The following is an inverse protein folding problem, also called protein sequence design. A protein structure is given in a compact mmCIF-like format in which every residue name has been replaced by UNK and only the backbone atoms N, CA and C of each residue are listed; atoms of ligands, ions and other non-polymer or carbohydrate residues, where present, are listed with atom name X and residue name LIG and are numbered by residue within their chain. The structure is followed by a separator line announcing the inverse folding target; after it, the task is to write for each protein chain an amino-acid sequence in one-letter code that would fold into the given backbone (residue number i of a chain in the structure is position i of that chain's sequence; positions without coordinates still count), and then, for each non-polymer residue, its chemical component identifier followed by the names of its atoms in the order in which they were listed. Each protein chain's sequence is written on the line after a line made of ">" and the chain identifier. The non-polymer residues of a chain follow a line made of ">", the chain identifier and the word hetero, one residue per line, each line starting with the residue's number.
data_IF_183069866840
#
_entry.id   IF_183069866840
#
_cell.length_a   1.000
_cell.length_b   1.000
_cell.length_c   1.000
_cell.angle_alpha   90.00
_cell.angle_beta   90.00
_cell.angle_gamma   90.00
#
_symmetry.space_group_name_H-M   'P 1'
#
loop_
_entity.id
_entity.type
_entity.pdbx_description
1 polymer ?
#
# COMPACT_ATOMS: atom_id res chain seq x y z
N UNK A 1 0.48 -7.24 15.47
CA UNK A 1 -0.74 -7.43 14.68
C UNK A 1 -1.39 -6.27 15.01
N UNK A 2 -2.36 -5.63 14.07
CA UNK A 2 -2.57 -4.27 14.41
C UNK A 2 -4.06 -4.36 13.22
N UNK A 3 -5.19 -3.32 14.37
CA UNK A 3 -6.47 -3.21 14.19
C UNK A 3 -6.72 -1.55 13.27
N UNK A 4 -5.75 -0.95 12.92
CA UNK A 4 -5.24 0.01 12.82
C UNK A 4 -4.43 0.98 11.95
N UNK A 5 -4.86 1.31 10.48
CA UNK A 5 -3.92 1.97 9.82
C UNK A 5 -4.12 3.61 9.81
N UNK A 6 -3.42 4.53 10.17
CA UNK A 6 -2.96 5.56 9.74
C UNK A 6 -2.60 6.20 8.84
N UNK A 7 -2.78 7.06 7.89
CA UNK A 7 -2.22 7.24 6.57
C UNK A 7 -2.54 8.88 6.11
N UNK A 8 -1.70 9.54 5.56
CA UNK A 8 -1.80 10.57 4.67
C UNK A 8 -2.43 10.51 3.35
N UNK A 9 -1.81 9.60 2.74
CA UNK A 9 -2.05 8.89 1.24
C UNK A 9 -2.40 7.33 1.02
N UNK A 10 -3.56 6.90 1.79
CA UNK A 10 -4.41 5.90 1.57
C UNK A 10 -4.05 5.11 -0.04
N UNK A 11 -4.32 6.44 -0.72
CA UNK A 11 -4.03 5.78 -2.43
C UNK A 11 -3.30 4.77 -2.76
N UNK A 12 -2.31 4.79 -2.70
CA UNK A 12 -1.13 3.75 -2.86
C UNK A 12 -1.78 2.52 -3.86
N UNK A 13 -1.35 2.38 -5.11
CA UNK A 13 -1.78 0.92 -5.98
C UNK A 13 -1.63 0.12 -4.81
N UNK A 14 -2.63 -0.91 -4.77
CA UNK A 14 -1.60 -2.22 -4.55
C UNK A 14 -2.86 -2.59 -2.70
N UNK A 15 -3.32 -1.22 -2.13
CA UNK A 15 -3.73 -1.58 -0.86
C UNK A 15 -5.65 -2.12 -0.71
N UNK A 16 -5.47 -3.41 -1.24
CA UNK A 16 -6.56 -3.82 -1.24
C UNK A 16 -7.18 -4.86 -0.03
N UNK A 17 -7.30 -4.41 1.16
CA UNK A 17 -7.36 -5.07 2.08
C UNK A 17 -8.89 -5.57 2.84
N UNK A 18 -9.44 -6.59 2.20
CA UNK A 18 -10.76 -7.52 2.33
C UNK A 18 -11.00 -7.26 3.79
N UNK A 19 -10.62 -7.03 4.59
CA UNK A 19 -10.75 -6.86 6.14
C UNK A 19 -11.13 -5.35 6.54
N UNK A 20 -10.94 -4.37 5.89
CA UNK A 20 -10.92 -3.17 5.85
C UNK A 20 -12.62 -2.92 5.78
N UNK A 21 -13.32 -2.99 7.28
CA UNK A 21 -14.75 -2.06 7.16
C UNK A 21 -15.27 -0.80 7.76
N UNK A 22 -14.22 -0.05 8.00
CA UNK A 22 -14.27 1.30 7.98
C UNK A 22 -12.85 1.81 7.71
N UNK A 23 -13.48 3.32 6.73
CA UNK A 23 -12.26 4.06 6.23
C UNK A 23 -13.23 5.72 7.46
N UNK A 24 -12.39 5.89 7.70
CA UNK A 24 -12.61 7.52 8.47
C UNK A 24 -11.36 8.95 7.85
N UNK A 25 -12.39 9.37 6.72
CA UNK A 25 -11.38 10.57 6.61
C UNK A 25 -11.58 11.57 7.03
N UNK A 26 -10.98 12.42 8.28
CA UNK A 26 -9.88 13.28 8.62
C UNK A 26 -10.42 14.57 7.95
N UNK A 27 -10.79 15.87 8.64
CA UNK A 27 -10.99 16.85 7.69
C UNK A 27 -11.22 16.88 5.95
N UNK A 28 -12.34 16.34 5.96
CA UNK A 28 -12.93 15.61 4.77
C UNK A 28 -13.45 17.03 3.65
N UNK A 29 -13.33 18.38 4.21
CA UNK A 29 -14.53 19.23 3.87
C UNK A 29 -12.80 20.20 3.49
N UNK A 30 -11.60 20.02 3.87
CA UNK A 30 -10.18 20.67 3.35
C UNK A 30 -10.03 20.22 1.96
N UNK A 31 -10.35 21.14 1.28
CA UNK A 31 -10.22 21.14 -0.40
C UNK A 31 -8.76 20.95 -0.70
N UNK A 32 -8.35 20.34 -2.03
CA UNK A 32 -7.19 20.27 -2.02
C UNK A 32 -6.55 18.82 -3.04
N UNK A 33 -5.25 18.76 -3.24
CA UNK A 33 -5.34 16.73 -4.25
C UNK A 33 -5.56 15.95 -2.96
N UNK A 34 -5.70 15.63 -1.94
CA UNK A 34 -6.02 14.63 -1.06
C UNK A 34 -7.38 14.82 -0.45
N UNK A 35 -8.13 15.91 -1.09
CA UNK A 35 -10.01 15.83 -1.23
C UNK A 35 -10.70 15.97 -2.23
N UNK A 36 -9.72 15.76 -3.40
CA UNK A 36 -10.23 16.13 -4.82
C UNK A 36 -11.60 15.31 -4.71
N UNK A 37 -12.56 14.78 -5.51
CA UNK A 37 -13.61 14.22 -5.78
C UNK A 37 -12.70 12.97 -6.23
N UNK A 38 -11.68 12.60 -7.45
CA UNK A 38 -10.97 11.37 -7.61
C UNK A 38 -10.47 10.74 -6.34
N UNK A 39 -9.77 11.77 -5.48
CA UNK A 39 -9.20 11.40 -4.09
C UNK A 39 -10.09 10.77 -3.41
N UNK A 40 -11.43 11.36 -3.00
CA UNK A 40 -12.53 10.64 -2.48
C UNK A 40 -12.86 9.62 -2.43
N UNK A 41 -13.39 9.07 -3.99
CA UNK A 41 -13.72 7.97 -4.12
C UNK A 41 -12.81 7.16 -4.14
N UNK A 42 -11.87 7.24 -4.60
CA UNK A 42 -10.31 6.53 -4.55
C UNK A 42 -10.25 5.84 -2.64
N UNK A 43 -10.21 6.55 -2.14
CA UNK A 43 -10.51 6.81 -0.32
C UNK A 43 -11.65 5.79 -0.01
N UNK A 44 -12.58 5.80 -0.42
CA UNK A 44 -14.00 5.21 -0.20
C UNK A 44 -13.83 4.30 -0.90
N UNK A 45 -13.15 3.57 -1.93
CA UNK A 45 -13.53 2.49 -2.37
C UNK A 45 -12.43 0.80 -1.64
N UNK A 46 -11.80 1.77 -0.91
CA UNK A 46 -11.01 0.74 0.40
C UNK A 46 -11.69 0.01 1.02
N UNK A 47 -13.13 0.88 1.26
CA UNK A 47 -14.34 -0.01 2.53
C UNK A 47 -14.88 -1.26 1.36
N UNK A 48 -15.36 -0.54 0.08
CA UNK A 48 -15.57 -1.27 -0.89
C UNK A 48 -15.58 -3.01 -1.11
N UNK A 49 -14.54 -3.66 -0.23
CA UNK A 49 -14.21 -5.15 -0.58
C UNK A 49 -14.57 -5.62 0.21
N UNK A 50 -15.69 -4.95 1.74
CA UNK A 50 -16.28 -6.01 2.54
C UNK A 50 -17.92 -5.48 2.92
N UNK A 51 -18.59 -6.35 3.23
CA UNK A 51 -19.90 -6.53 3.14
C UNK A 51 -20.72 -5.29 4.03
N UNK A 52 -19.29 -4.78 5.03
CA UNK A 52 -19.46 -4.29 6.32
C UNK A 52 -18.98 -3.09 6.28
N UNK A 53 -18.67 -2.55 5.02
CA UNK A 53 -18.02 -2.02 4.62
C UNK A 53 -18.23 -0.13 4.37
N UNK A 54 -18.07 1.08 5.21
CA UNK A 54 -18.32 2.01 5.71
C UNK A 54 -17.52 3.51 5.57
N UNK A 55 -17.97 4.64 5.57
CA UNK A 55 -16.63 5.06 5.37
C UNK A 55 -17.48 6.58 6.31
N UNK A 56 -16.26 7.37 7.20
CA UNK A 56 -17.13 8.46 7.58
C UNK A 56 -16.21 9.55 7.55
N UNK A 57 -16.89 10.53 7.01
CA UNK A 57 -16.40 12.14 6.39
C UNK A 57 -16.00 12.97 7.73
N UNK A 58 -15.56 13.05 8.14
CA UNK A 58 -15.77 14.48 9.21
C UNK A 58 -15.07 15.50 8.68
N UNK A 59 -16.20 16.40 8.79
CA UNK A 59 -16.37 17.88 7.87
C UNK A 59 -17.06 18.96 8.73
N UNK A 60 -16.90 20.22 8.97
CA UNK A 60 -17.64 21.48 8.72
C UNK A 60 -18.99 21.39 8.18
N UNK A 61 -18.14 21.22 6.60
CA UNK A 61 -19.46 21.39 5.45
C UNK A 61 -19.09 20.60 4.57
N UNK A 62 -20.27 20.73 3.53
CA UNK A 62 -20.26 19.33 2.33
C UNK A 62 -19.30 19.87 1.45
N UNK A 63 -18.45 19.68 0.87
CA UNK A 63 -17.87 20.54 -0.26
C UNK A 63 -18.40 19.81 -1.61
N UNK A 64 -18.23 20.37 -2.94
CA UNK A 64 -18.71 20.12 -3.84
C UNK A 64 -17.70 18.53 -4.71
N UNK A 65 -16.57 18.66 -4.32
CA UNK A 65 -15.87 17.39 -4.12
C UNK A 65 -16.37 16.53 -3.25
N UNK A 66 -17.41 16.80 -1.88
CA UNK A 66 -17.80 15.27 -1.49
C UNK A 66 -18.93 15.22 -2.18
N UNK A 67 -19.72 16.12 -2.42
CA UNK A 67 -21.06 15.88 -2.82
C UNK A 67 -20.86 15.15 -4.37
N UNK A 68 -19.81 15.10 -4.86
CA UNK A 68 -20.00 14.44 -6.12
C UNK A 68 -19.34 13.12 -5.92
N UNK A 69 -18.71 13.38 -4.94
CA UNK A 69 -18.45 11.64 -4.48
C UNK A 69 -19.70 10.94 -3.64
N UNK A 70 -20.05 11.35 -2.75
CA UNK A 70 -21.15 10.66 -2.02
C UNK A 70 -22.70 10.42 -3.04
N UNK A 71 -22.99 11.34 -4.07
CA UNK A 71 -23.66 11.22 -5.22
C UNK A 71 -22.93 10.01 -6.02
N UNK A 72 -21.76 9.81 -6.62
CA UNK A 72 -21.97 8.64 -7.43
C UNK A 72 -21.24 7.30 -6.53
N UNK A 73 -20.90 7.25 -5.32
CA UNK A 73 -21.11 6.01 -4.63
C UNK A 73 -22.44 5.80 -4.32
N UNK A 74 -23.34 6.36 -3.78
CA UNK A 74 -25.24 5.75 -4.02
C UNK A 74 -25.13 5.76 -4.98
N UNK A 75 -25.22 6.29 -6.32
CA UNK A 75 -25.44 5.79 -7.97
C UNK A 75 -25.05 4.51 -7.77
N UNK A 76 -23.88 4.10 -7.62
CA UNK A 76 -23.48 2.52 -7.75
C UNK A 76 -23.96 1.92 -6.60
N UNK A 77 -24.28 2.22 -6.02
CA UNK A 77 -24.87 1.26 -4.71
C UNK A 77 -26.39 0.91 -5.23
N UNK A 78 -26.77 2.06 -5.55
CA UNK A 78 -28.20 2.27 -6.01
C UNK A 78 -28.68 0.45 -7.16
N UNK A 79 -27.64 1.03 -7.86
CA UNK A 79 -27.58 -0.16 -9.68
C UNK A 79 -27.18 -1.16 -9.16
N UNK A 80 -26.30 -1.79 -7.74
CA UNK A 80 -25.60 -3.05 -7.78
C UNK A 80 -26.48 -3.53 -6.99
N UNK A 81 -27.49 -2.91 -5.74
CA UNK A 81 -28.28 -3.52 -5.13
C UNK A 81 -29.81 -3.70 -6.00
N UNK A 82 -30.05 -3.49 -6.83
CA UNK A 82 -31.16 -3.80 -7.79
C UNK A 82 -30.41 -4.79 -8.38
N UNK A 83 -29.57 -4.81 -9.08
CA UNK A 83 -29.07 -6.28 -10.07
C UNK A 83 -28.99 -7.45 -9.34
N UNK A 84 -28.36 -6.80 -7.45
CA UNK A 84 -27.98 -7.52 -6.79
C UNK A 84 -29.50 -9.06 -6.60
N UNK A 85 -30.59 -7.79 -5.96
CA UNK A 85 -32.04 -8.31 -6.29
C UNK A 85 -32.46 -9.15 -7.60
N UNK A 86 -32.79 -8.94 -8.65
CA UNK A 86 -32.55 -9.35 -9.70
C UNK A 86 -32.28 -10.72 -10.28
N UNK A 87 -30.73 -10.98 -9.40
CA UNK A 87 -30.29 -12.06 -10.23
C UNK A 87 -30.10 -12.77 -8.88
N UNK A 88 -30.84 -12.98 -7.51
CA UNK A 88 -30.86 -13.29 -6.30
C UNK A 88 -29.19 -13.47 -5.80
N UNK A 89 -28.92 -12.69 -5.74
CA UNK A 89 -27.12 -12.27 -5.24
C UNK A 89 -27.25 -12.10 -4.05
N UNK A 90 -26.69 -12.66 -2.99
CA UNK A 90 -26.48 -12.25 -1.74
C UNK A 90 -24.75 -11.86 -1.80
N UNK A 91 -24.62 -9.98 -0.96
CA UNK A 91 -23.11 -10.13 -0.86
C UNK A 91 -22.22 -11.00 -0.01
N UNK A 92 -21.25 -10.89 -0.25
CA UNK A 92 -20.35 -11.26 1.03
C UNK A 92 -18.80 -11.00 0.28
N UNK A 93 -18.23 -11.02 1.42
CA UNK A 93 -16.53 -10.74 1.86
C UNK A 93 -15.70 -11.43 0.85
N UNK A 94 -14.99 -10.85 0.05
CA UNK A 94 -14.01 -11.87 -0.08
C UNK A 94 -12.92 -12.07 1.22
N UNK A 95 -12.79 -13.31 0.85
CA UNK A 95 -11.52 -14.03 1.86
C UNK A 95 -10.33 -14.09 0.63
N UNK A 96 -9.55 -13.19 1.03
CA UNK A 96 -7.82 -13.36 0.67
C UNK A 96 -7.04 -14.36 1.54
N UNK A 97 -6.47 -14.87 1.56
CA UNK A 97 -5.34 -15.78 2.56
C UNK A 97 -4.51 -14.81 2.73
N UNK A 98 -3.68 -14.89 3.92
CA UNK A 98 -3.20 -13.44 4.54
C UNK A 98 -1.67 -13.48 3.92
N UNK A 99 -1.77 -12.89 2.73
CA UNK A 99 -0.31 -12.41 2.87
C UNK A 99 -0.02 -10.92 3.21
N UNK A 100 0.96 -11.01 4.02
CA UNK A 100 1.53 -9.99 5.13
C UNK A 100 1.53 -8.67 4.35
N UNK A 101 0.52 -7.91 4.64
CA UNK A 101 -0.15 -6.29 4.20
C UNK A 101 1.58 -5.75 4.92
N UNK A 102 1.60 -6.34 5.91
CA UNK A 102 3.44 -5.43 6.07
C UNK A 102 4.59 -5.85 5.22
N UNK A 103 4.53 -6.86 4.68
CA UNK A 103 6.04 -7.13 3.24
C UNK A 103 5.60 -5.82 2.34
N UNK A 104 4.54 -5.78 2.17
CA UNK A 104 4.27 -4.65 0.73
C UNK A 104 4.48 -3.23 0.68
N UNK A 105 4.06 -3.28 2.64
CA UNK A 105 4.07 -1.29 2.84
C UNK A 105 5.67 -1.17 3.80
N UNK A 106 6.08 -2.23 4.51
CA UNK A 106 7.68 -2.15 5.20
C UNK A 106 8.50 -2.04 3.81
N UNK A 107 8.70 -2.48 3.15
CA UNK A 107 9.35 -2.52 1.66
C UNK A 107 9.70 -0.25 0.84
N UNK A 108 8.37 -0.16 2.09
CA UNK A 108 7.89 0.98 0.64
C UNK A 108 8.01 2.18 1.37
N UNK A 109 7.82 2.59 2.87
CA UNK A 109 7.19 3.61 3.13
C UNK A 109 8.09 3.81 5.02
N UNK A 110 8.85 2.55 5.75
CA UNK A 110 10.01 3.22 6.89
C UNK A 110 11.38 3.42 6.62
N UNK A 111 11.30 4.68 6.70
CA UNK A 111 13.27 4.87 7.26
C UNK A 111 13.17 4.77 8.75
N UNK A 112 12.63 3.15 8.82
CA UNK A 112 13.76 2.52 10.39
C UNK A 112 14.95 3.11 10.64
N UNK A 113 15.45 4.30 11.49
CA UNK A 113 16.20 4.41 11.91
C UNK A 113 16.32 3.32 12.72
N UNK A 114 17.48 2.31 12.33
CA UNK A 114 18.14 1.33 13.24
C UNK A 114 18.59 1.83 14.43
N UNK A 115 18.36 1.25 15.74
CA UNK A 115 19.18 1.44 16.83
C UNK A 115 19.66 0.41 16.66
N UNK A 116 21.32 0.73 16.61
CA UNK A 116 22.28 -0.39 16.96
C UNK A 116 22.14 -1.49 17.49
N UNK A 117 22.67 -2.54 16.95
CA UNK A 117 23.47 -3.92 17.36
C UNK A 117 24.01 -4.69 16.42
N UNK A 118 25.34 -5.50 16.65
CA UNK A 118 25.54 -5.78 15.27
C UNK A 118 25.10 -7.62 14.92
N UNK A 119 25.76 -7.75 13.72
CA UNK A 119 26.26 -9.32 13.45
C UNK A 119 26.90 -9.42 11.94
N UNK A 120 28.05 -9.58 11.75
CA UNK A 120 28.85 -10.45 10.72
C UNK A 120 28.08 -9.55 9.14
N UNK A 121 28.55 -8.97 8.52
CA UNK A 121 29.02 -8.45 7.92
C UNK A 121 30.28 -8.37 7.29
N UNK A 122 30.50 -9.44 5.72
CA UNK A 122 31.88 -9.61 5.77
C UNK A 122 32.68 -8.11 5.18
N UNK A 123 33.82 -7.47 5.87
CA UNK A 123 34.31 -6.58 5.88
C UNK A 123 34.42 -6.22 4.07
N UNK A 124 33.36 -5.80 3.78
CA UNK A 124 33.99 -5.11 2.14
C UNK A 124 34.18 -3.90 2.34
N UNK A 125 35.61 -3.47 1.50
CA UNK A 125 35.94 -2.09 1.75
C UNK A 125 34.67 -1.00 0.92
N UNK A 126 34.39 -0.36 2.05
CA UNK A 126 33.75 0.74 0.73
C UNK A 126 33.97 1.00 0.03
N UNK A 127 35.26 1.96 -0.59
CA UNK A 127 35.19 1.82 -2.35
C UNK A 127 35.11 0.63 -3.13
N UNK A 128 34.84 -0.61 -2.51
CA UNK A 128 34.03 -1.51 -3.67
C UNK A 128 32.95 -1.84 -3.94
N UNK A 129 31.96 -1.17 -2.62
CA UNK A 129 30.70 -1.30 -2.68
C UNK A 129 30.00 -1.00 -3.64
N UNK A 130 29.94 -0.05 -4.50
CA UNK A 130 29.68 0.55 -6.16
C UNK A 130 30.39 -0.89 -6.92
N UNK A 131 31.34 -1.23 -6.83
CA UNK A 131 31.45 -1.81 -7.96
C UNK A 131 30.53 -3.53 -7.86
N UNK A 132 30.99 -3.94 -6.60
CA UNK A 132 30.24 -4.94 -6.18
C UNK A 132 28.38 -4.92 -6.57
N UNK A 133 27.95 -3.82 -6.02
CA UNK A 133 26.17 -3.91 -6.25
C UNK A 133 26.21 -3.31 -7.84
N UNK A 134 26.98 -2.87 -8.96
CA UNK A 134 26.68 -2.86 -9.89
C UNK A 134 26.83 -4.70 -10.91
N UNK A 135 27.35 -5.57 -10.36
CA UNK A 135 27.80 -6.61 -10.82
C UNK A 135 26.37 -7.31 -10.04
N UNK A 136 26.27 -7.76 -8.90
CA UNK A 136 25.20 -7.77 -8.15
C UNK A 136 23.86 -7.79 -8.53
N UNK A 137 23.31 -6.15 -9.56
CA UNK A 137 22.27 -6.06 -10.19
C UNK A 137 22.35 -6.56 -11.85
N UNK A 138 23.00 -6.61 -12.30
CA UNK A 138 23.41 -7.83 -13.23
C UNK A 138 22.66 -8.96 -13.20
N UNK A 139 23.55 -9.75 -11.96
CA UNK A 139 22.57 -11.28 -12.05
C UNK A 139 21.48 -11.02 -11.50
N UNK A 140 21.28 -10.62 -10.61
CA UNK A 140 19.67 -10.15 -9.92
C UNK A 140 18.90 -10.11 -11.55
N UNK A 141 19.23 -9.30 -12.49
CA UNK A 141 18.56 -8.99 -13.87
C UNK A 141 18.51 -10.13 -14.76
N UNK A 142 19.62 -10.54 -14.50
CA UNK A 142 19.85 -12.29 -15.23
C UNK A 142 18.80 -13.42 -14.58
N UNK A 143 18.54 -13.20 -13.47
CA UNK A 143 17.94 -14.28 -12.50
C UNK A 143 16.69 -14.24 -13.04
N UNK A 144 16.42 -12.70 -13.10
CA UNK A 144 14.61 -12.57 -13.69
C UNK A 144 14.18 -12.87 -15.09
N UNK A 145 15.39 -12.57 -15.85
CA UNK A 145 15.52 -13.07 -17.17
C UNK A 145 15.27 -14.79 -17.33
N UNK A 146 15.53 -15.21 -16.32
CA UNK A 146 15.57 -16.43 -16.47
C UNK A 146 14.57 -17.32 -15.36
N UNK A 147 13.23 -16.51 -15.25
CA UNK A 147 11.83 -16.77 -13.92
C UNK A 147 12.56 -17.05 -12.47
N UNK A 148 13.98 -17.11 -12.44
CA UNK A 148 14.47 -17.59 -11.27
C UNK A 148 14.22 -16.47 -10.25
N UNK A 149 12.95 -16.26 -9.54
CA UNK A 149 12.37 -15.33 -8.70
C UNK A 149 13.23 -14.73 -7.43
N UNK A 150 12.95 -16.38 -6.60
CA UNK A 150 13.63 -16.31 -5.51
C UNK A 150 15.25 -15.87 -5.38
N UNK A 151 16.24 -16.33 -6.43
CA UNK A 151 17.39 -15.87 -6.41
C UNK A 151 17.56 -14.56 -6.41
N UNK A 152 16.38 -13.94 -7.69
CA UNK A 152 16.31 -12.31 -8.04
C UNK A 152 15.80 -11.45 -6.44
N UNK A 153 15.04 -11.96 -5.50
CA UNK A 153 14.80 -11.60 -4.18
C UNK A 153 16.06 -11.69 -3.62
N UNK A 154 16.98 -12.71 -3.28
CA UNK A 154 18.01 -13.09 -2.46
C UNK A 154 19.14 -11.73 -2.85
N UNK A 155 19.47 -11.26 -4.68
CA UNK A 155 20.50 -10.60 -4.71
C UNK A 155 19.74 -9.16 -4.73
N UNK A 156 18.52 -8.92 -4.51
CA UNK A 156 18.09 -7.48 -4.57
C UNK A 156 18.14 -7.29 -2.73
N UNK A 157 17.64 -8.15 -1.90
CA UNK A 157 18.12 -7.83 -0.86
C UNK A 157 19.49 -7.73 -0.29
N UNK A 158 20.62 -8.38 -0.77
CA UNK A 158 21.68 -8.31 -0.58
C UNK A 158 22.59 -7.02 -0.98
N UNK A 159 21.82 -6.32 -2.25
CA UNK A 159 22.49 -5.28 -2.83
C UNK A 159 21.97 -3.94 -2.20
N UNK A 160 20.57 -4.02 -1.33
CA UNK A 160 20.04 -2.75 -0.37
C UNK A 160 21.22 -2.88 1.02
N UNK A 161 21.25 -3.98 1.72
CA UNK A 161 22.01 -4.22 2.63
C UNK A 161 23.48 -3.62 2.08
N UNK A 162 24.47 -3.75 1.02
CA UNK A 162 25.46 -3.19 0.51
C UNK A 162 25.40 -1.19 1.03
N UNK A 163 24.13 -0.99 -0.36
CA UNK A 163 23.95 0.35 -0.46
C UNK A 163 23.59 0.74 0.95
N UNK A 164 22.82 0.72 2.00
CA UNK A 164 22.99 0.85 3.53
C UNK A 164 24.10 1.13 4.42
N UNK A 165 25.01 0.19 3.81
CA UNK A 165 26.77 0.12 4.81
C UNK A 165 27.10 1.11 4.10
N UNK A 166 27.14 1.39 3.12
CA UNK A 166 27.92 2.53 1.80
C UNK A 166 27.19 3.54 2.06
N UNK A 167 26.10 4.27 2.83
CA UNK A 167 25.35 5.30 3.19
C UNK A 167 25.89 5.67 4.47
N UNK A 168 25.92 4.99 5.58
CA UNK A 168 26.09 4.93 6.57
C UNK A 168 27.79 5.35 7.12
N UNK A 169 28.49 4.84 6.51
CA UNK A 169 29.97 4.89 6.08
C UNK A 169 30.42 6.03 5.32
N UNK A 170 29.30 7.00 4.37
CA UNK A 170 29.76 8.32 4.45
C UNK A 170 29.28 9.21 5.06
#
# INVERSE_FOLDING_TARGET
>A
EFDVLVGINLLREGLDIPEVSLVAILDADKEGFLRSNRSLIQTCGRAARNVSGRVIMYADKVTGSMQSCIDETNRRRTIQTEYNSVNDITPKSVKKGFRTILESIEERDYFTIPVAAEALAEYVPVEKIPKLVKKLRKEMVAAAKELDFEKAVELRDRIKKLEDVELALR
#
